data_IF_348474514720
#
_entry.id   IF_348474514720
#
_cell.length_a   1.000
_cell.length_b   1.000
_cell.length_c   1.000
_cell.angle_alpha   90.00
_cell.angle_beta   90.00
_cell.angle_gamma   90.00
#
_symmetry.space_group_name_H-M   'P 1'
#
loop_
_entity.id
_entity.type
_entity.pdbx_description
1 polymer ?
#
# COMPACT_ATOMS: atom_id res chain seq x y z
N UNK A 1 -30.10 -53.77 -14.06
CA UNK A 1 -30.56 -54.79 -12.73
C UNK A 1 -29.36 -55.73 -12.91
N UNK A 2 -29.27 -56.28 -11.64
CA UNK A 2 -27.82 -55.74 -10.64
C UNK A 2 -27.14 -56.77 -10.70
N UNK A 3 -25.47 -57.00 -10.02
CA UNK A 3 -24.84 -58.12 -9.20
C UNK A 3 -23.93 -58.35 -9.35
N UNK A 4 -22.80 -57.63 -8.87
CA UNK A 4 -22.06 -58.26 -7.55
C UNK A 4 -20.91 -59.63 -7.78
N UNK A 5 -19.49 -60.35 -7.40
CA UNK A 5 -19.29 -58.90 -6.69
C UNK A 5 -17.66 -59.93 -6.54
N UNK A 6 -16.51 -59.09 -6.08
CA UNK A 6 -15.30 -59.78 -5.67
C UNK A 6 -14.29 -60.48 -5.86
N UNK A 7 -12.96 -60.38 -5.84
CA UNK A 7 -11.96 -60.81 -4.81
C UNK A 7 -11.00 -60.34 -4.87
N UNK A 8 -10.34 -60.70 -3.98
CA UNK A 8 -9.34 -59.25 -3.02
C UNK A 8 -7.81 -59.75 -3.15
N UNK A 9 -6.82 -59.14 -3.00
CA UNK A 9 -5.23 -59.27 -2.46
C UNK A 9 -4.79 -59.00 -3.07
N UNK A 10 -3.24 -58.79 -3.17
CA UNK A 10 -2.51 -57.20 -2.53
C UNK A 10 -1.43 -56.77 -2.78
N UNK A 11 -1.44 -55.43 -2.32
CA UNK A 11 -0.18 -54.86 -1.83
C UNK A 11 -0.08 -53.26 -1.39
N UNK A 12 0.92 -53.46 -0.16
CA UNK A 12 0.95 -52.42 0.50
C UNK A 12 1.29 -51.18 -0.17
N UNK A 13 0.35 -50.09 0.78
CA UNK A 13 1.01 -48.48 0.11
C UNK A 13 1.88 -48.01 0.95
N UNK A 14 3.13 -47.77 0.83
CA UNK A 14 4.26 -46.78 1.97
C UNK A 14 3.70 -45.59 3.10
N UNK A 15 4.35 -45.75 3.76
CA UNK A 15 4.02 -44.70 4.67
C UNK A 15 4.23 -42.93 4.67
N UNK A 16 3.25 -42.34 4.94
CA UNK A 16 3.26 -41.05 4.94
C UNK A 16 4.17 -40.54 4.92
N UNK A 17 4.31 -39.54 3.48
CA UNK A 17 5.01 -38.30 3.47
C UNK A 17 4.04 -36.65 4.78
N UNK A 18 4.49 -36.02 4.88
CA UNK A 18 3.89 -35.21 5.94
C UNK A 18 2.94 -33.71 5.31
N UNK A 19 1.95 -33.70 4.90
CA UNK A 19 0.68 -33.00 4.26
C UNK A 19 0.36 -32.50 5.37
N UNK A 20 1.27 -30.79 4.94
CA UNK A 20 0.98 -29.41 6.18
C UNK A 20 -0.41 -28.97 5.68
N UNK A 21 -1.81 -29.47 6.49
CA UNK A 21 -2.91 -29.37 6.57
C UNK A 21 -2.72 -27.78 7.22
N UNK A 22 -3.33 -26.89 6.39
CA UNK A 22 -3.73 -25.54 6.38
C UNK A 22 -4.91 -25.20 7.34
N UNK A 23 -5.08 -25.57 8.40
CA UNK A 23 -5.94 -25.29 9.43
C UNK A 23 -6.24 -23.70 9.36
N UNK A 24 -6.90 -22.91 8.90
CA UNK A 24 -7.48 -21.80 9.07
C UNK A 24 -8.51 -22.28 10.38
N UNK A 25 -7.58 -21.76 11.11
CA UNK A 25 -8.01 -21.23 12.48
C UNK A 25 -8.93 -19.81 12.54
N UNK A 26 -9.89 -19.43 12.35
CA UNK A 26 -10.74 -18.18 12.54
C UNK A 26 -10.03 -17.67 13.98
N UNK A 27 -9.79 -16.28 14.00
CA UNK A 27 -9.18 -15.67 15.52
C UNK A 27 -10.38 -15.94 16.49
N UNK A 28 -9.73 -16.76 17.73
CA UNK A 28 -10.62 -17.18 18.60
C UNK A 28 -11.60 -15.66 19.35
N UNK A 29 -13.00 -15.84 19.77
CA UNK A 29 -13.88 -14.53 20.12
C UNK A 29 -13.42 -14.30 20.88
N UNK A 30 -13.17 -13.13 21.40
CA UNK A 30 -12.77 -12.15 22.34
C UNK A 30 -14.03 -12.59 23.48
N UNK A 31 -13.30 -12.91 24.72
CA UNK A 31 -14.62 -13.08 25.95
C UNK A 31 -15.78 -12.31 26.16
N UNK A 32 -16.16 -11.57 26.73
CA UNK A 32 -17.45 -10.27 27.69
C UNK A 32 -15.83 -9.90 28.43
N UNK A 33 -15.73 -10.07 29.24
CA UNK A 33 -14.04 -9.62 29.96
C UNK A 33 -13.23 -9.09 29.16
N UNK A 34 -12.23 -9.67 28.10
CA UNK A 34 -11.84 -9.28 27.58
C UNK A 34 -12.22 -7.68 26.28
N UNK A 35 -13.61 -8.33 26.46
CA UNK A 35 -13.88 -6.88 24.86
C UNK A 35 -14.30 -5.56 26.22
N UNK A 36 -14.24 -5.68 27.22
CA UNK A 36 -14.70 -4.81 28.69
C UNK A 36 -13.36 -4.05 28.76
N UNK A 37 -12.36 -5.06 28.90
CA UNK A 37 -10.83 -4.43 29.65
C UNK A 37 -10.49 -3.42 28.31
N UNK A 38 -10.76 -4.41 26.96
CA UNK A 38 -10.57 -3.35 25.75
C UNK A 38 -11.01 -2.04 26.38
N UNK A 39 -12.37 -2.12 26.39
CA UNK A 39 -13.22 -1.03 26.11
C UNK A 39 -12.80 0.51 27.25
N UNK A 40 -12.26 -0.26 28.22
CA UNK A 40 -11.83 0.42 29.47
C UNK A 40 -10.44 0.82 29.03
N UNK A 41 -9.35 0.38 27.85
CA UNK A 41 -8.05 0.78 27.71
C UNK A 41 -8.27 1.53 26.02
N UNK A 42 -9.71 2.14 25.87
CA UNK A 42 -10.00 2.67 24.73
C UNK A 42 -9.49 2.08 23.48
N UNK A 43 -9.30 0.82 23.39
CA UNK A 43 -9.11 -0.28 22.93
C UNK A 43 -10.10 -1.46 22.27
N UNK A 44 -11.69 -0.38 22.57
CA UNK A 44 -12.74 -1.02 22.20
C UNK A 44 -12.75 -0.88 19.84
N UNK A 45 -12.66 -2.14 19.12
CA UNK A 45 -13.16 -1.61 17.80
C UNK A 45 -14.44 -0.52 18.06
N UNK A 46 -13.62 0.64 17.48
CA UNK A 46 -14.49 1.85 17.20
C UNK A 46 -13.38 2.85 16.47
N UNK A 47 -13.62 2.23 15.34
CA UNK A 47 -13.95 2.99 14.13
C UNK A 47 -14.98 3.97 13.85
N UNK A 48 -14.87 5.11 15.20
CA UNK A 48 -16.20 6.11 14.81
C UNK A 48 -15.29 7.89 14.87
N UNK A 49 -15.16 7.74 13.43
CA UNK A 49 -15.37 8.97 13.27
C UNK A 49 -16.68 9.93 13.61
N UNK A 50 -16.05 11.17 14.04
CA UNK A 50 -17.07 11.90 14.32
C UNK A 50 -18.15 11.93 14.03
N UNK A 51 -19.55 12.30 14.50
CA UNK A 51 -20.61 12.41 13.65
C UNK A 51 -20.62 13.74 12.38
N UNK A 52 -19.76 14.42 12.69
CA UNK A 52 -19.06 15.64 11.90
C UNK A 52 -18.28 14.91 10.82
N UNK A 53 -17.38 14.36 10.47
CA UNK A 53 -16.37 13.61 10.17
C UNK A 53 -17.09 12.82 9.47
N UNK A 54 -17.85 11.54 9.86
CA UNK A 54 -18.76 10.77 9.19
C UNK A 54 -19.68 11.35 8.25
N UNK A 55 -20.54 12.83 8.84
CA UNK A 55 -21.39 13.50 7.89
C UNK A 55 -20.32 14.10 6.80
N UNK A 56 -19.39 14.68 6.93
CA UNK A 56 -18.84 14.84 5.43
C UNK A 56 -18.31 13.89 4.96
N UNK A 57 -17.61 12.69 5.04
CA UNK A 57 -17.77 11.75 4.15
C UNK A 57 -18.61 10.89 3.62
N UNK A 58 -19.95 10.97 4.27
CA UNK A 58 -21.10 10.83 3.62
C UNK A 58 -21.66 11.27 2.42
N UNK A 59 -21.22 12.72 2.43
CA UNK A 59 -21.50 14.30 1.71
C UNK A 59 -20.39 14.04 0.34
N UNK A 60 -18.96 13.28 1.18
CA UNK A 60 -18.16 13.61 -0.11
C UNK A 60 -18.62 11.93 -1.12
N UNK A 61 -19.67 10.83 -0.63
CA UNK A 61 -19.63 9.85 -1.45
C UNK A 61 -20.83 9.89 -2.49
N UNK A 62 -21.61 10.88 -2.08
CA UNK A 62 -22.39 11.53 -3.31
C UNK A 62 -22.09 11.88 -4.21
N UNK A 63 -20.43 12.22 -4.14
CA UNK A 63 -19.81 12.76 -5.44
C UNK A 63 -19.09 12.04 -6.35
N UNK A 64 -19.01 10.74 -5.71
CA UNK A 64 -18.15 9.35 -5.90
C UNK A 64 -18.41 9.70 -8.09
N UNK A 65 -17.42 9.49 -8.28
CA UNK A 65 -17.21 9.54 -9.51
C UNK A 65 -17.71 8.38 -10.07
N UNK A 66 -18.32 7.68 -11.52
CA UNK A 66 -18.65 6.61 -11.96
C UNK A 66 -17.57 5.37 -12.11
N UNK A 67 -16.17 6.31 -12.59
CA UNK A 67 -14.90 5.17 -12.43
C UNK A 67 -13.83 6.23 -11.59
N UNK A 68 -12.93 5.28 -10.65
CA UNK A 68 -12.20 6.19 -9.98
C UNK A 68 -10.83 6.40 -11.49
N UNK A 69 -10.13 7.68 -10.98
CA UNK A 69 -9.32 8.44 -11.57
C UNK A 69 -8.10 7.49 -11.33
N UNK A 70 -7.37 7.16 -12.34
CA UNK A 70 -6.10 6.38 -12.35
C UNK A 70 -4.83 7.59 -12.54
N UNK A 71 -3.86 7.81 -11.33
CA UNK A 71 -3.97 8.55 -10.73
C UNK A 71 -2.29 8.64 -11.04
N UNK A 72 -0.76 9.39 -11.77
CA UNK A 72 0.33 9.00 -11.49
C UNK A 72 0.81 10.85 -10.30
N UNK A 73 1.71 10.00 -9.27
CA UNK A 73 1.64 11.28 -8.14
C UNK A 73 3.67 11.43 -8.41
N UNK A 74 4.08 12.75 -7.98
CA UNK A 74 5.28 13.23 -8.22
C UNK A 74 5.27 13.42 -6.55
N UNK A 75 6.44 13.19 -5.72
CA UNK A 75 6.57 13.45 -4.47
C UNK A 75 7.98 12.80 -3.82
N UNK A 76 8.24 14.33 -2.81
CA UNK A 76 10.19 14.05 -1.86
C UNK A 76 9.42 13.80 -0.39
N UNK A 77 9.24 12.08 -0.02
CA UNK A 77 8.49 12.45 1.37
C UNK A 77 9.29 12.46 2.09
N UNK A 78 9.20 12.77 3.38
CA UNK A 78 10.38 12.01 4.61
C UNK A 78 11.14 13.25 4.85
N UNK A 79 11.00 14.64 4.29
CA UNK A 79 11.47 16.38 4.41
C UNK A 79 10.62 16.64 5.82
N UNK A 80 9.24 16.55 5.70
CA UNK A 80 8.03 16.88 6.57
C UNK A 80 7.18 15.82 6.27
N UNK A 81 6.02 16.12 7.41
CA UNK A 81 4.98 14.90 7.07
C UNK A 81 4.06 15.25 6.05
N UNK A 82 3.90 15.77 4.98
CA UNK A 82 2.65 16.57 3.61
C UNK A 82 2.50 15.13 3.33
N UNK A 83 4.04 14.83 2.39
CA UNK A 83 3.38 13.39 1.35
C UNK A 83 2.88 12.47 2.05
N UNK A 84 3.11 12.20 3.24
CA UNK A 84 3.01 10.93 4.20
C UNK A 84 1.25 11.16 4.10
N UNK A 85 1.06 12.60 4.82
CA UNK A 85 -0.39 12.65 5.01
C UNK A 85 -1.24 12.21 3.60
N UNK A 86 -0.63 12.63 2.46
CA UNK A 86 -1.22 12.55 1.11
C UNK A 86 -1.39 10.96 0.76
N UNK A 87 -0.49 10.54 1.49
CA UNK A 87 -0.61 9.13 0.91
C UNK A 87 -2.21 8.21 1.68
N UNK A 88 -2.15 8.77 2.70
CA UNK A 88 -2.66 8.61 4.00
C UNK A 88 -4.27 9.03 3.62
N UNK A 89 -4.20 10.10 3.00
CA UNK A 89 -6.02 10.73 2.38
C UNK A 89 -5.82 9.71 1.24
N UNK A 90 -4.86 9.49 0.50
CA UNK A 90 -5.01 9.11 -1.00
C UNK A 90 -5.61 7.12 -0.88
N UNK A 91 -5.10 6.73 0.17
CA UNK A 91 -5.53 5.42 0.64
C UNK A 91 -7.13 5.45 1.12
N UNK A 92 -7.63 6.35 1.49
CA UNK A 92 -8.91 6.19 1.48
C UNK A 92 -10.09 7.02 0.74
N UNK A 93 -9.61 7.62 -0.11
CA UNK A 93 -9.53 8.22 -1.22
C UNK A 93 -10.18 7.02 -2.64
N UNK A 94 -8.63 6.27 -2.51
CA UNK A 94 -8.92 4.72 -3.13
C UNK A 94 -9.94 3.70 -2.81
N UNK A 95 -10.14 3.67 -1.38
CA UNK A 95 -11.10 2.67 -1.03
C UNK A 95 -12.36 3.32 -1.11
N UNK A 96 -12.62 4.61 -0.98
CA UNK A 96 -14.04 5.05 -1.78
C UNK A 96 -14.18 4.58 -3.11
N UNK A 97 -13.44 4.72 -3.84
CA UNK A 97 -13.29 4.28 -5.14
C UNK A 97 -13.65 6.10 -6.06
N UNK A 98 -12.71 6.71 -5.24
CA UNK A 98 -12.49 8.46 -6.37
C UNK A 98 -11.31 8.49 -7.17
N UNK A 99 -9.86 7.74 -6.71
CA UNK A 99 -8.73 7.20 -7.44
C UNK A 99 -8.57 6.30 -7.38
N UNK A 100 -7.21 5.90 -8.25
CA UNK A 100 -6.29 4.50 -7.56
C UNK A 100 -5.06 5.05 -7.86
N UNK A 101 -4.14 5.41 -7.19
CA UNK A 101 -2.81 5.53 -7.37
C UNK A 101 -2.32 4.33 -7.67
N UNK A 102 -1.75 4.62 -8.93
CA UNK A 102 -1.04 3.24 -10.31
C UNK A 102 1.16 3.35 -9.65
N UNK A 103 1.33 4.99 -10.17
CA UNK A 103 2.65 5.34 -9.96
C UNK A 103 3.06 6.21 -9.04
N UNK A 104 4.03 6.06 -8.64
CA UNK A 104 4.56 7.26 -7.89
C UNK A 104 6.00 7.49 -8.21
N UNK A 105 6.70 8.90 -8.80
CA UNK A 105 7.71 8.96 -9.11
C UNK A 105 8.20 9.63 -7.88
N UNK A 106 9.45 9.77 -7.15
CA UNK A 106 10.43 9.84 -6.30
C UNK A 106 11.62 10.95 -6.21
N UNK A 107 11.38 12.16 -6.04
CA UNK A 107 12.69 13.36 -6.19
C UNK A 107 13.15 13.48 -5.20
N UNK A 108 14.06 14.40 -5.08
CA UNK A 108 14.45 15.40 -3.87
C UNK A 108 15.97 14.83 -3.29
N UNK A 109 17.12 15.27 -3.78
CA UNK A 109 18.64 14.66 -3.41
C UNK A 109 18.81 14.27 -4.20
N UNK A 110 20.24 13.40 -4.27
CA UNK A 110 21.61 12.86 -4.90
C UNK A 110 20.33 11.43 -5.50
N UNK A 111 20.98 10.61 -6.12
CA UNK A 111 20.02 9.15 -6.71
C UNK A 111 20.00 8.30 -5.51
N UNK A 112 20.42 8.20 -4.24
CA UNK A 112 21.17 7.47 -3.40
C UNK A 112 19.63 7.76 -2.50
N UNK A 113 19.26 9.36 -2.28
CA UNK A 113 18.92 10.15 -1.13
C UNK A 113 17.34 9.66 -1.80
N UNK A 114 17.32 9.99 -3.14
CA UNK A 114 16.04 9.61 -3.55
C UNK A 114 15.80 7.99 -3.76
N UNK A 115 16.40 7.02 -3.93
CA UNK A 115 16.04 5.63 -3.48
C UNK A 115 15.62 5.36 -1.93
N UNK A 116 16.21 6.37 -1.46
CA UNK A 116 15.85 5.94 0.19
C UNK A 116 14.58 6.59 0.66
N UNK A 117 14.11 7.73 -0.20
CA UNK A 117 12.84 8.31 -0.42
C UNK A 117 11.74 7.28 -0.43
N UNK A 118 12.42 6.63 -2.01
CA UNK A 118 11.43 5.48 -2.55
C UNK A 118 10.91 4.46 -1.45
N UNK A 119 12.23 4.02 -1.06
CA UNK A 119 12.23 2.79 0.08
C UNK A 119 11.10 3.07 1.08
N UNK A 120 11.45 4.36 1.56
CA UNK A 120 10.11 5.06 2.39
C UNK A 120 8.73 5.02 1.82
N UNK A 121 8.48 5.58 0.95
CA UNK A 121 7.19 5.91 0.38
C UNK A 121 6.42 4.43 0.29
N UNK A 122 7.54 3.96 -0.55
CA UNK A 122 6.80 1.89 -0.65
C UNK A 122 6.66 1.35 0.48
N UNK A 123 7.35 1.00 1.26
CA UNK A 123 6.99 0.68 2.97
C UNK A 123 6.16 1.57 3.93
N UNK A 124 5.77 3.00 2.85
CA UNK A 124 4.51 3.51 3.35
C UNK A 124 2.73 2.97 3.03
N UNK A 125 3.18 2.68 1.78
CA UNK A 125 2.10 2.20 1.37
C UNK A 125 1.79 0.49 1.68
N UNK A 126 2.82 -0.20 1.73
CA UNK A 126 2.81 -1.75 1.95
C UNK A 126 1.94 -1.55 3.60
N UNK A 127 2.25 -0.68 4.44
CA UNK A 127 1.79 -0.24 5.65
C UNK A 127 0.16 0.08 6.01
N UNK A 128 -0.21 1.10 4.35
CA UNK A 128 -1.26 1.88 4.13
C UNK A 128 -2.58 0.27 3.20
N UNK A 129 -2.00 -1.15 3.13
CA UNK A 129 -2.51 -1.88 2.28
C UNK A 129 -2.82 -1.35 0.84
N UNK A 130 -1.84 -0.76 0.38
CA UNK A 130 -1.99 -0.35 -0.98
C UNK A 130 -0.64 -0.93 -1.85
N UNK A 131 -0.28 -2.44 -1.97
CA UNK A 131 0.75 -3.59 -2.33
C UNK A 131 1.20 -3.05 -4.04
N UNK A 132 -0.26 -2.82 -4.31
CA UNK A 132 -0.19 -2.19 -5.96
C UNK A 132 0.91 -1.59 -6.45
N UNK A 133 1.04 -0.66 -5.98
CA UNK A 133 1.94 0.88 -6.32
C UNK A 133 2.83 0.99 -6.40
N UNK A 134 3.35 0.93 -8.08
CA UNK A 134 4.55 1.22 -8.53
C UNK A 134 5.46 2.51 -7.76
N UNK A 135 6.18 1.99 -7.33
CA UNK A 135 7.16 3.26 -7.03
C UNK A 135 8.58 3.34 -7.36
N UNK A 136 9.04 4.45 -8.12
CA UNK A 136 10.33 4.44 -8.55
C UNK A 136 10.69 5.64 -8.62
N UNK A 137 12.28 5.70 -8.59
CA UNK A 137 13.23 6.73 -8.26
C UNK A 137 13.25 7.75 -9.63
N UNK A 138 12.92 9.04 -9.49
CA UNK A 138 12.96 9.71 -10.34
C UNK A 138 14.85 10.23 -10.97
N UNK A 139 14.97 10.57 -12.08
CA UNK A 139 16.10 11.06 -12.81
C UNK A 139 16.94 11.96 -11.32
N UNK A 140 18.26 12.13 -12.31
CA UNK A 140 18.83 13.26 -11.68
C UNK A 140 19.06 14.06 -12.06
N UNK A 141 18.91 15.41 -11.41
CA UNK A 141 18.83 16.87 -11.86
C UNK A 141 19.72 17.62 -11.59
N UNK A 142 20.16 18.88 -11.97
CA UNK A 142 21.37 19.87 -11.31
C UNK A 142 21.16 20.71 -10.16
N UNK A 143 22.52 20.38 -9.32
CA UNK A 143 22.13 20.95 -7.72
C UNK A 143 23.36 21.43 -7.00
N UNK A 144 23.17 22.82 -6.93
CA UNK A 144 24.69 23.37 -6.53
C UNK A 144 24.80 22.87 -5.13
N UNK A 145 25.76 23.86 -4.49
CA UNK A 145 26.29 23.13 -2.96
C UNK A 145 25.51 22.87 -1.87
N UNK A 146 24.41 24.12 -1.75
CA UNK A 146 23.81 24.34 -0.94
C UNK A 146 22.23 23.96 -0.94
N UNK A 147 22.22 23.30 -2.43
CA UNK A 147 21.37 22.90 -2.99
C UNK A 147 21.40 21.14 -2.44
N UNK A 148 22.35 20.94 -2.80
CA UNK A 148 22.82 19.27 -2.25
C UNK A 148 22.25 19.37 -0.52
N UNK A 149 23.25 20.13 0.16
CA UNK A 149 22.74 19.97 1.77
C UNK A 149 20.98 20.28 2.26
N UNK A 150 20.41 20.80 1.13
CA UNK A 150 19.10 21.17 1.74
C UNK A 150 18.43 19.70 1.29
N UNK A 151 18.37 19.80 -0.26
CA UNK A 151 18.04 18.26 -0.47
C UNK A 151 18.34 16.68 -0.06
N UNK A 152 19.26 16.94 0.48
CA UNK A 152 19.72 15.57 1.34
C UNK A 152 19.17 15.40 3.21
N UNK A 153 17.83 16.43 3.18
CA UNK A 153 17.40 16.21 4.56
C UNK A 153 16.62 15.31 4.71
N UNK A 154 16.80 14.25 5.28
CA UNK A 154 15.74 13.27 5.67
C UNK A 154 15.52 12.67 7.05
N UNK A 155 14.57 13.15 7.95
CA UNK A 155 14.10 12.54 8.72
C UNK A 155 14.40 11.01 9.49
N UNK A 156 14.69 11.16 10.67
CA UNK A 156 15.66 9.66 11.36
C UNK A 156 13.91 8.73 11.54
N UNK A 157 13.02 9.13 11.38
CA UNK A 157 11.80 8.18 12.40
C UNK A 157 11.41 7.61 10.84
N UNK A 158 12.00 7.88 9.45
CA UNK A 158 11.79 7.12 8.41
C UNK A 158 12.13 6.22 8.06
N UNK A 159 13.49 5.98 8.29
CA UNK A 159 14.53 5.03 8.54
C UNK A 159 14.01 3.50 8.65
N UNK A 160 13.05 3.54 9.49
CA UNK A 160 12.44 2.26 9.68
C UNK A 160 10.65 1.51 9.05
N UNK A 161 10.79 2.67 8.46
CA UNK A 161 9.43 2.35 7.48
C UNK A 161 9.64 1.95 6.15
N UNK A 162 11.62 2.43 5.56
CA UNK A 162 11.60 1.70 4.39
C UNK A 162 11.31 -0.09 4.27
N UNK A 163 10.80 -0.68 2.60
CA UNK A 163 10.96 -1.05 2.05
C UNK A 163 12.43 -1.42 1.63
N UNK A 164 12.20 -2.82 1.54
CA UNK A 164 13.49 -3.31 0.89
C UNK A 164 14.11 -3.39 -0.66
N UNK A 165 15.47 -2.84 -0.34
CA UNK A 165 15.57 -1.76 -2.22
C UNK A 165 15.06 -2.52 -3.27
N UNK A 166 15.18 -3.42 -3.44
CA UNK A 166 14.69 -4.36 -4.18
C UNK A 166 12.86 -3.91 -4.44
N UNK A 167 12.14 -3.90 -3.53
CA UNK A 167 11.08 -3.54 -3.65
C UNK A 167 10.72 -2.31 -4.57
N UNK A 168 11.24 -1.05 -4.92
CA UNK A 168 11.60 -0.20 -5.91
C UNK A 168 12.08 -0.29 -6.40
N UNK A 169 11.43 1.07 -8.13
CA UNK A 169 12.34 0.68 -9.42
C UNK A 169 13.18 2.24 -9.56
N UNK A 170 14.00 2.18 -10.26
CA UNK A 170 15.20 3.10 -10.46
C UNK A 170 15.43 3.78 -12.19
N UNK A 171 14.05 3.10 -12.76
CA UNK A 171 13.81 3.25 -14.01
C UNK A 171 12.69 4.25 -14.37
N UNK A 172 12.93 5.20 -13.27
CA UNK A 172 11.64 6.57 -13.03
C UNK A 172 10.46 6.66 -13.90
N UNK A 173 10.00 7.20 -15.36
CA UNK A 173 8.89 7.47 -15.66
C UNK A 173 8.98 6.58 -16.49
N UNK A 174 9.53 5.53 -16.97
CA UNK A 174 8.86 4.45 -17.88
C UNK A 174 7.88 3.83 -17.74
N UNK A 175 7.57 3.03 -16.99
CA UNK A 175 5.97 2.72 -16.36
C UNK A 175 4.69 3.65 -16.79
N UNK A 176 5.09 5.09 -16.44
CA UNK A 176 3.96 5.97 -16.46
C UNK A 176 3.75 5.93 -18.27
N UNK A 177 5.05 5.94 -18.74
CA UNK A 177 4.64 6.32 -20.15
C UNK A 177 3.93 5.01 -21.23
N UNK A 178 4.59 3.97 -20.35
CA UNK A 178 3.54 2.60 -20.92
C UNK A 178 2.35 3.13 -20.71
N UNK A 179 2.21 3.27 -19.06
CA UNK A 179 0.74 3.33 -18.84
C UNK A 179 -0.08 4.46 -19.79
N UNK A 180 0.18 5.22 -20.16
CA UNK A 180 -0.27 6.76 -20.80
C UNK A 180 -0.51 5.76 -22.44
N UNK A 181 0.34 5.22 -22.55
CA UNK A 181 0.11 4.65 -23.70
C UNK A 181 -0.90 3.34 -24.10
N UNK A 182 -1.20 2.61 -23.34
CA UNK A 182 -2.03 1.70 -23.07
C UNK A 182 -3.48 2.17 -22.18
N UNK A 183 -3.48 3.20 -21.51
CA UNK A 183 -4.36 3.30 -20.64
C UNK A 183 -6.03 4.15 -21.50
N UNK A 184 -7.06 3.09 -21.25
CA UNK A 184 -8.72 3.32 -21.91
C UNK A 184 -8.93 4.47 -21.50
N UNK A 185 -8.79 5.14 -20.92
CA UNK A 185 -9.59 6.53 -19.64
C UNK A 185 -7.95 7.44 -19.67
N UNK A 186 -8.44 8.90 -19.77
CA UNK A 186 -7.59 9.71 -19.15
C UNK A 186 -6.62 9.42 -17.88
N UNK A 187 -5.79 9.94 -17.60
CA UNK A 187 -5.10 10.04 -15.81
C UNK A 187 -5.08 11.02 -15.72
N UNK A 188 -5.23 11.78 -14.13
CA UNK A 188 -4.70 12.08 -13.39
C UNK A 188 -3.36 12.62 -13.18
N UNK A 189 -2.65 13.58 -13.16
CA UNK A 189 -1.05 13.85 -12.33
C UNK A 189 -1.08 15.02 -11.69
N UNK A 190 -0.32 14.17 -10.68
CA UNK A 190 -0.36 15.24 -8.90
C UNK A 190 0.67 15.63 -8.87
N UNK A 191 1.50 16.67 -8.80
CA UNK A 191 2.59 17.11 -8.83
C UNK A 191 3.02 18.26 -7.19
N UNK A 192 3.57 17.29 -6.47
CA UNK A 192 3.86 17.81 -4.85
C UNK A 192 5.20 18.04 -4.75
N UNK A 193 5.81 17.98 -5.71
CA UNK A 193 7.41 18.04 -5.56
C UNK A 193 7.94 17.89 -6.70
#
# INVERSE_FOLDING_TARGET
PPGALQTIVGRPPRPDGPRHRRTQSLPARLTPAQRSMLAELGVADTSVLTPTEAAVLRELRLHRPPLPLDTLLFTDPNKDPDDVVTYTIAKQLQAEGFLRLTDVVVTLGDADMRSQRAQLAKGVFDRLALPEVRVARGQDYPMTSTQAREHSKFLAEGAALRAAPDAVHTDGVRAMRERLATSPHKLGMVVIA
#
